data_IF_646667386848
#
_entry.id   IF_646667386848
#
_cell.length_a   1.000
_cell.length_b   1.000
_cell.length_c   1.000
_cell.angle_alpha   90.00
_cell.angle_beta   90.00
_cell.angle_gamma   90.00
#
_symmetry.space_group_name_H-M   'P 1'
#
loop_
_entity.id
_entity.type
_entity.pdbx_description
1 polymer ?
#
# COMPACT_ATOMS: atom_id res chain seq x y z
N UNK A 1 -23.36 -14.66 -0.57
CA UNK A 1 -23.92 -13.22 -0.66
C UNK A 1 -23.06 -12.14 -0.94
N UNK A 2 -22.83 -11.75 -2.19
CA UNK A 2 -22.01 -10.20 -2.45
C UNK A 2 -21.70 -9.25 -1.04
N UNK A 3 -20.57 -8.69 -0.76
CA UNK A 3 -20.46 -7.59 -0.02
C UNK A 3 -20.79 -6.55 -0.92
N UNK A 4 -21.61 -5.41 -0.61
CA UNK A 4 -21.09 -3.99 -1.56
C UNK A 4 -19.56 -3.69 -0.95
N UNK A 5 -19.43 -2.96 -1.98
CA UNK A 5 -17.83 -2.03 -2.23
C UNK A 5 -18.08 -0.81 -1.00
N UNK A 6 -19.33 -0.61 -1.01
CA UNK A 6 -19.21 0.45 -0.34
C UNK A 6 -19.13 0.32 1.76
N UNK A 7 -19.61 -0.93 1.56
CA UNK A 7 -19.62 -1.23 3.02
C UNK A 7 -18.00 -2.09 3.32
N UNK A 8 -16.70 -1.99 2.59
CA UNK A 8 -15.50 -2.06 2.78
C UNK A 8 -15.02 -0.88 4.21
N UNK A 9 -14.80 -1.03 4.94
CA UNK A 9 -14.38 -0.10 5.88
C UNK A 9 -12.63 0.00 5.97
N UNK A 10 -11.92 -0.53 5.29
CA UNK A 10 -10.19 -0.30 5.19
C UNK A 10 -10.19 -0.07 3.56
N UNK A 11 -8.93 -1.28 3.33
CA UNK A 11 -8.64 -1.68 1.62
C UNK A 11 -8.33 -3.10 1.50
N UNK A 12 -7.71 -3.36 0.36
CA UNK A 12 -7.33 -4.38 0.08
C UNK A 12 -5.95 -4.58 -0.19
N UNK A 13 -5.06 -3.60 0.34
CA UNK A 13 -4.05 -4.12 0.17
C UNK A 13 -3.04 -4.05 1.40
N UNK A 14 -3.61 -3.92 2.92
CA UNK A 14 -3.15 -3.70 3.95
C UNK A 14 -1.85 -4.75 4.36
N UNK A 15 -2.25 -6.01 4.10
CA UNK A 15 -0.73 -7.07 4.10
C UNK A 15 0.14 -6.82 2.98
N UNK A 16 -0.39 -6.77 1.65
CA UNK A 16 0.29 -6.43 0.64
C UNK A 16 1.54 -5.56 0.89
N UNK A 17 1.11 -4.37 1.08
CA UNK A 17 2.07 -3.15 1.90
C UNK A 17 2.79 -3.60 2.85
N UNK A 18 2.48 -4.01 3.65
CA UNK A 18 3.66 -4.87 4.83
C UNK A 18 4.52 -5.29 4.59
N UNK A 19 4.18 -6.45 3.86
CA UNK A 19 5.05 -7.88 3.02
C UNK A 19 5.74 -6.64 1.99
N UNK A 20 5.80 -5.43 1.78
CA UNK A 20 6.41 -5.23 0.28
C UNK A 20 7.40 -4.40 1.14
N UNK A 21 7.09 -3.91 2.27
CA UNK A 21 8.14 -3.32 3.11
C UNK A 21 9.16 -3.99 3.63
N UNK A 22 8.58 -4.81 4.00
CA UNK A 22 9.65 -6.39 4.63
C UNK A 22 10.26 -6.89 3.79
N UNK A 23 9.96 -6.90 2.42
CA UNK A 23 11.03 -7.20 1.12
C UNK A 23 11.75 -6.76 0.68
N UNK A 24 12.05 -5.52 0.96
CA UNK A 24 12.65 -4.50 1.11
C UNK A 24 14.57 -5.22 1.50
N UNK A 25 15.75 -4.40 1.10
CA UNK A 25 16.66 -4.95 1.67
C UNK A 25 17.51 -3.81 1.89
N UNK A 26 17.94 -3.06 2.76
CA UNK A 26 17.07 -3.34 3.96
C UNK A 26 15.72 -3.24 4.25
N UNK A 27 15.16 -4.26 4.69
CA UNK A 27 13.82 -3.61 5.11
C UNK A 27 13.16 -2.30 5.48
N UNK A 28 12.47 -1.77 4.66
CA UNK A 28 11.73 -0.34 4.50
C UNK A 28 10.86 -0.18 5.79
N UNK A 29 11.09 0.54 6.33
CA UNK A 29 10.12 1.42 7.52
C UNK A 29 9.34 1.70 7.29
N UNK A 30 7.99 2.24 7.64
CA UNK A 30 6.58 2.62 7.43
C UNK A 30 7.11 4.43 7.31
N UNK A 31 8.40 5.06 7.72
CA UNK A 31 8.65 6.62 7.59
C UNK A 31 9.05 6.50 6.26
N UNK A 32 9.93 5.43 6.02
CA UNK A 32 11.22 5.40 4.63
C UNK A 32 10.06 5.48 3.40
N UNK A 33 9.41 4.31 3.63
CA UNK A 33 8.28 4.88 3.02
C UNK A 33 7.64 5.79 2.57
N UNK A 34 6.70 6.60 3.69
CA UNK A 34 6.24 8.05 3.69
C UNK A 34 6.83 9.20 3.05
N UNK A 35 8.26 9.14 3.50
CA UNK A 35 9.14 9.51 2.71
C UNK A 35 9.41 9.78 1.23
N UNK A 36 9.42 8.33 0.63
CA UNK A 36 9.19 7.75 -0.43
C UNK A 36 8.64 8.72 -0.97
N UNK A 37 7.11 8.48 -0.87
CA UNK A 37 5.93 9.06 -1.54
C UNK A 37 5.84 9.95 -1.05
N UNK A 38 5.89 10.78 -0.29
CA UNK A 38 6.69 12.42 0.06
C UNK A 38 7.16 12.87 -1.32
N UNK A 39 8.48 12.43 -1.34
CA UNK A 39 9.17 12.90 -2.72
C UNK A 39 8.43 12.32 -3.79
N UNK A 40 7.61 11.46 -4.12
CA UNK A 40 6.72 11.66 -5.24
C UNK A 40 5.65 12.28 -5.22
N UNK A 41 5.26 13.47 -4.91
CA UNK A 41 4.66 14.36 -4.72
C UNK A 41 3.45 14.33 -3.45
N UNK A 42 3.05 12.79 -3.13
CA UNK A 42 1.83 12.15 -2.15
C UNK A 42 2.61 13.02 -0.88
N UNK A 43 1.23 13.37 -0.31
CA UNK A 43 1.36 13.92 0.79
C UNK A 43 0.72 12.64 2.07
N UNK A 44 1.55 11.89 2.02
CA UNK A 44 1.55 10.57 3.14
C UNK A 44 2.45 10.85 4.34
N UNK A 45 1.70 10.56 5.45
CA UNK A 45 2.82 10.76 6.23
C UNK A 45 2.55 8.87 7.00
N UNK A 46 3.84 8.68 7.90
CA UNK A 46 4.02 7.69 8.55
C UNK A 46 2.56 6.84 9.66
N UNK A 47 1.42 7.80 10.03
CA UNK A 47 0.50 7.31 10.76
C UNK A 47 -0.64 7.05 9.63
N UNK A 48 -0.79 7.65 8.47
CA UNK A 48 -1.24 7.24 7.47
C UNK A 48 -1.19 5.68 6.74
N UNK A 49 0.60 5.18 6.68
CA UNK A 49 1.12 4.22 6.53
C UNK A 49 0.80 3.14 7.54
N UNK A 50 0.71 3.49 8.84
CA UNK A 50 0.36 2.48 9.69
C UNK A 50 -1.49 2.38 9.66
N UNK A 51 -2.46 3.56 9.66
CA UNK A 51 -3.90 3.32 9.32
C UNK A 51 -4.07 2.13 8.06
N UNK A 52 -3.29 2.20 7.11
CA UNK A 52 -3.50 1.48 5.94
C UNK A 52 -3.08 0.27 5.79
N UNK A 53 -1.91 0.04 6.91
CA UNK A 53 -1.86 -0.97 7.10
C UNK A 53 -2.29 -2.24 7.97
N UNK A 54 -3.11 -1.58 8.60
CA UNK A 54 -3.98 -2.12 9.92
C UNK A 54 -5.39 -2.36 9.84
N UNK A 55 -5.50 -1.80 7.85
CA UNK A 55 -6.99 -1.99 7.31
C UNK A 55 -7.71 -0.55 7.91
N UNK A 56 -7.66 0.13 8.13
CA UNK A 56 -8.55 1.29 9.40
C UNK A 56 -8.56 2.48 8.31
N UNK A 57 -8.43 2.43 6.80
CA UNK A 57 -8.47 3.66 6.36
C UNK A 57 -8.58 3.20 4.81
N UNK A 58 -8.69 3.66 4.28
CA UNK A 58 -9.78 3.66 2.16
C UNK A 58 -8.42 4.33 1.69
N UNK A 59 -7.79 3.25 0.65
CA UNK A 59 -6.74 3.70 -0.36
C UNK A 59 -7.37 3.89 -1.49
N UNK A 60 -7.21 5.12 -2.16
CA UNK A 60 -7.61 5.64 -3.35
C UNK A 60 -6.89 5.30 -4.33
N UNK A 61 -7.10 5.23 -5.74
CA UNK A 61 -6.91 4.52 -6.95
C UNK A 61 -5.20 5.21 -6.87
N UNK A 62 -5.23 6.82 -6.56
CA UNK A 62 -3.78 6.98 -7.25
C UNK A 62 -2.71 6.91 -6.03
N UNK A 63 -3.57 6.39 -4.23
CA UNK A 63 -2.49 6.43 -3.55
C UNK A 63 -1.92 4.48 -3.75
N UNK A 64 -2.80 4.41 -4.54
CA UNK A 64 -2.23 2.52 -4.83
C UNK A 64 -1.39 2.51 -5.57
N UNK A 65 -1.44 3.49 -6.86
CA UNK A 65 -0.13 3.57 -7.58
C UNK A 65 0.62 3.85 -7.34
N UNK A 66 0.82 4.95 -6.47
CA UNK A 66 2.10 5.59 -5.89
C UNK A 66 2.42 4.65 -4.65
N UNK A 67 1.50 4.36 -3.96
CA UNK A 67 2.48 2.88 -3.47
C UNK A 67 2.99 1.88 -3.85
N UNK A 68 2.17 0.95 -4.87
CA UNK A 68 3.00 0.11 -6.06
C UNK A 68 4.22 0.98 -6.17
N UNK A 69 4.55 1.73 -6.94
CA UNK A 69 5.88 2.66 -7.56
C UNK A 69 6.79 2.74 -6.02
N UNK A 70 6.51 2.97 -5.37
CA UNK A 70 7.14 3.29 -4.14
C UNK A 70 8.05 2.04 -3.36
N UNK A 71 7.18 0.92 -3.49
CA UNK A 71 7.15 -0.26 -3.39
C UNK A 71 8.50 -1.09 -4.38
N UNK A 72 7.71 -0.73 -5.09
CA UNK A 72 8.55 -1.66 -6.61
C UNK A 72 8.05 -2.75 -7.08
N UNK A 73 7.10 -2.99 -6.90
CA UNK A 73 5.51 -3.99 -6.81
C UNK A 73 4.70 -3.67 -7.98
N UNK A 74 3.84 -4.31 -8.44
CA UNK A 74 2.97 -4.30 -9.42
C UNK A 74 1.76 -3.33 -8.39
N UNK A 75 0.72 -3.16 -9.39
CA UNK A 75 -0.70 -2.80 -8.63
C UNK A 75 -1.32 -4.42 -8.20
N UNK A 76 -1.44 -5.16 -9.62
CA UNK A 76 -2.09 -6.12 -9.34
C UNK A 76 -1.62 -7.43 -8.11
N UNK A 77 -0.45 -6.97 -7.51
CA UNK A 77 0.24 -7.90 -6.72
C UNK A 77 -0.47 -7.21 -5.47
N UNK A 78 -0.11 -5.98 -5.00
CA UNK A 78 -0.48 -5.03 -4.14
C UNK A 78 -2.11 -5.44 -4.18
N UNK A 79 -2.58 -5.67 -4.74
CA UNK A 79 -4.43 -5.79 -4.66
C UNK A 79 -4.69 -7.05 -4.44
N UNK A 80 -3.79 -8.19 -4.39
CA UNK A 80 -4.14 -9.55 -4.11
C UNK A 80 -4.28 -10.55 -5.57
N UNK A 81 -4.28 -9.66 -6.82
CA UNK A 81 -5.02 -10.14 -8.03
C UNK A 81 -4.18 -11.14 -8.93
N UNK A 82 -2.47 -10.84 -8.39
CA UNK A 82 -1.59 -11.71 -9.27
C UNK A 82 -0.39 -11.88 -8.15
N UNK A 83 0.40 -13.29 -8.30
CA UNK A 83 1.05 -13.52 -7.14
C UNK A 83 2.61 -12.92 -7.93
N UNK A 84 2.73 -12.23 -9.41
CA UNK A 84 4.20 -11.43 -9.58
C UNK A 84 4.14 -10.35 -9.03
N UNK A 85 4.73 -10.17 -8.38
CA UNK A 85 5.22 -8.61 -7.46
C UNK A 85 5.87 -8.19 -8.13
N UNK A 86 7.24 -8.46 -9.16
CA UNK A 86 7.83 -7.14 -9.61
C UNK A 86 6.91 -6.69 -11.30
N UNK A 87 7.46 -5.20 -10.75
CA UNK A 87 7.40 -4.60 -12.38
C UNK A 87 8.05 -5.09 -13.49
#
# INVERSE_FOLDING_TARGET
MARSLFLIKGNICSDRVRLARAFQKPPMTQDDLACKMQLMGMDITPVIISRIEKNQRHVCDAELRMLAKALGVTMDWLCGDSDNIKL
#
